data_IF_199797739272
#
_entry.id   IF_199797739272
#
_cell.length_a   1.000
_cell.length_b   1.000
_cell.length_c   1.000
_cell.angle_alpha   90.00
_cell.angle_beta   90.00
_cell.angle_gamma   90.00
#
_symmetry.space_group_name_H-M   'P 1'
#
loop_
_entity.id
_entity.type
_entity.pdbx_description
1 polymer ?
#
# COMPACT_ATOMS: atom_id res chain seq x y z
N UNK A 1 4.30 55.64 3.79
CA UNK A 1 4.90 54.66 3.51
C UNK A 1 4.55 53.39 3.91
N UNK A 2 3.48 52.60 3.47
CA UNK A 2 3.46 51.21 3.68
C UNK A 2 3.96 50.43 2.65
N UNK A 3 5.04 49.55 2.96
CA UNK A 3 5.78 48.76 2.21
C UNK A 3 5.31 47.48 1.86
N UNK A 4 4.74 47.41 0.73
CA UNK A 4 4.22 46.00 0.00
C UNK A 4 5.04 45.21 0.32
N UNK A 5 4.53 43.79 0.86
CA UNK A 5 5.00 42.61 0.22
C UNK A 5 4.93 41.99 -0.77
N UNK A 6 6.24 41.58 -1.48
CA UNK A 6 6.44 40.74 -2.39
C UNK A 6 5.33 39.59 -2.71
N UNK A 7 4.36 39.41 -3.69
CA UNK A 7 3.70 38.39 -3.70
C UNK A 7 5.04 37.18 -4.62
N UNK A 8 4.32 35.88 -3.67
CA UNK A 8 5.53 34.89 -4.75
C UNK A 8 4.42 34.39 -5.61
N UNK A 9 4.87 34.64 -6.87
CA UNK A 9 4.43 34.09 -7.95
C UNK A 9 5.02 33.55 -8.32
N UNK A 10 4.23 32.45 -7.99
CA UNK A 10 4.96 30.35 -8.84
C UNK A 10 4.58 30.92 -10.16
N UNK A 11 5.25 30.50 -11.06
CA UNK A 11 5.63 30.57 -12.32
C UNK A 11 4.81 29.42 -12.15
N UNK A 12 3.37 28.90 -12.68
CA UNK A 12 3.66 27.74 -13.44
C UNK A 12 3.84 27.51 -14.68
N UNK A 13 5.09 26.17 -14.93
CA UNK A 13 5.51 26.30 -16.05
C UNK A 13 4.40 25.42 -16.75
N UNK A 14 4.03 25.99 -18.30
CA UNK A 14 2.98 25.52 -19.03
C UNK A 14 2.71 24.17 -19.29
N UNK A 15 1.75 23.20 -18.57
CA UNK A 15 1.34 22.00 -19.53
C UNK A 15 1.48 21.03 -18.52
N UNK A 16 1.80 21.37 -16.92
CA UNK A 16 1.96 20.22 -15.72
C UNK A 16 0.39 20.02 -15.55
N UNK A 17 0.09 18.68 -15.75
CA UNK A 17 -1.27 18.31 -15.55
C UNK A 17 -1.59 17.79 -13.56
N UNK A 18 -2.39 18.23 -13.15
CA UNK A 18 -2.41 17.99 -11.81
C UNK A 18 -3.46 17.14 -11.46
N UNK A 19 -3.06 15.80 -11.38
CA UNK A 19 -3.63 14.64 -11.24
C UNK A 19 -4.31 14.74 -9.90
N UNK A 20 -4.16 15.26 -9.05
CA UNK A 20 -4.88 15.38 -7.59
C UNK A 20 -6.04 16.44 -7.79
N UNK A 21 -6.17 17.09 -8.31
CA UNK A 21 -7.69 17.89 -8.60
C UNK A 21 -8.89 16.54 -9.76
N UNK A 22 -8.34 15.71 -9.88
CA UNK A 22 -9.46 14.88 -10.48
C UNK A 22 -10.49 14.34 -9.41
N UNK A 23 -11.40 13.90 -10.25
CA UNK A 23 -12.68 13.42 -9.05
C UNK A 23 -11.99 12.11 -8.50
N UNK A 24 -12.06 11.90 -7.50
CA UNK A 24 -11.64 10.32 -6.44
C UNK A 24 -11.75 9.10 -7.21
N UNK A 25 -12.88 9.07 -8.09
CA UNK A 25 -13.30 7.72 -8.56
C UNK A 25 -12.25 7.20 -10.16
N UNK A 26 -11.86 8.69 -10.56
CA UNK A 26 -10.94 8.39 -11.80
C UNK A 26 -10.01 8.30 -11.20
N UNK A 27 -9.65 8.85 -10.33
CA UNK A 27 -8.04 8.91 -9.74
C UNK A 27 -7.71 7.30 -9.10
N UNK A 28 -8.74 6.38 -8.40
CA UNK A 28 -8.73 5.43 -8.13
C UNK A 28 -8.42 4.87 -9.16
N UNK A 29 -9.46 4.62 -10.09
CA UNK A 29 -9.13 3.65 -11.49
C UNK A 29 -8.05 3.96 -12.13
N UNK A 30 -7.36 5.30 -12.11
CA UNK A 30 -6.36 5.43 -12.90
C UNK A 30 -4.89 4.58 -11.81
N UNK A 31 -4.92 5.07 -10.61
CA UNK A 31 -3.79 3.75 -9.69
C UNK A 31 -4.38 2.35 -9.55
N UNK A 32 -5.17 1.86 -9.75
CA UNK A 32 -5.87 0.76 -9.86
C UNK A 32 -5.26 0.21 -10.74
N UNK A 33 -4.13 0.72 -11.47
CA UNK A 33 -3.39 -0.18 -12.23
C UNK A 33 -1.87 -0.37 -11.98
N UNK A 34 -1.78 0.25 -11.03
CA UNK A 34 -0.18 0.44 -10.23
C UNK A 34 0.21 -0.60 -9.74
N UNK A 35 0.92 -1.19 -9.43
CA UNK A 35 1.70 -2.07 -8.28
C UNK A 35 2.09 -1.63 -7.02
N UNK A 36 2.29 -2.52 -6.44
CA UNK A 36 1.84 -1.97 -5.04
C UNK A 36 3.08 -0.76 -5.01
N UNK A 37 4.35 -0.65 -5.09
CA UNK A 37 5.20 -0.16 -5.04
C UNK A 37 5.30 1.20 -5.66
N UNK A 38 4.62 1.08 -6.89
CA UNK A 38 4.00 2.38 -7.07
C UNK A 38 2.72 2.93 -6.61
N UNK A 39 1.77 2.48 -6.09
CA UNK A 39 0.44 2.86 -4.83
C UNK A 39 1.81 3.25 -3.60
N UNK A 40 2.38 2.67 -3.17
CA UNK A 40 3.28 2.88 -2.03
C UNK A 40 3.98 4.31 -2.29
N UNK A 41 4.33 4.41 -3.40
CA UNK A 41 5.04 6.11 -3.34
C UNK A 41 4.12 7.13 -4.14
N UNK A 42 3.25 6.68 -4.62
CA UNK A 42 2.06 7.53 -5.30
C UNK A 42 1.21 8.30 -3.54
N UNK A 43 1.08 6.92 -2.81
CA UNK A 43 0.10 7.08 -1.49
C UNK A 43 0.87 8.19 -0.42
N UNK A 44 2.58 8.65 -1.13
CA UNK A 44 3.32 9.68 -0.33
C UNK A 44 2.91 10.92 -0.83
N UNK A 45 2.58 10.72 -2.29
CA UNK A 45 3.16 12.33 -2.94
C UNK A 45 1.85 13.60 -2.48
N UNK A 46 0.67 12.72 -2.10
CA UNK A 46 -0.71 14.06 -2.05
C UNK A 46 -1.39 12.99 -0.96
N UNK A 47 -2.62 13.69 -0.30
CA UNK A 47 -3.40 13.39 0.21
C UNK A 47 -4.66 12.60 -0.39
N UNK A 48 -4.71 13.27 -1.98
CA UNK A 48 -5.43 12.53 -2.88
C UNK A 48 -5.26 11.22 -3.28
N UNK A 49 -3.92 11.18 -2.97
CA UNK A 49 -3.22 10.00 -3.77
C UNK A 49 -3.44 8.76 -2.85
N UNK A 50 -2.97 9.36 -1.75
CA UNK A 50 -3.10 8.58 -0.38
C UNK A 50 -4.38 8.11 -0.20
N UNK A 51 -5.89 8.75 -0.48
CA UNK A 51 -6.55 8.36 -0.31
C UNK A 51 -6.79 7.60 -1.61
N UNK A 52 -6.74 7.76 -2.68
CA UNK A 52 -6.98 6.84 -4.22
C UNK A 52 -6.27 5.45 -3.84
N UNK A 53 -5.13 5.24 -3.41
CA UNK A 53 -4.06 4.31 -3.69
C UNK A 53 -4.81 3.19 -2.07
N UNK A 54 -5.07 3.65 -0.94
CA UNK A 54 -5.90 3.20 0.00
C UNK A 54 -7.20 2.52 -0.93
N UNK A 55 -8.24 3.62 -1.47
CA UNK A 55 -9.13 2.57 -2.30
C UNK A 55 -8.96 1.81 -3.34
N UNK A 56 -8.30 1.99 -3.86
CA UNK A 56 -7.70 0.86 -4.86
C UNK A 56 -6.91 -0.51 -4.34
N UNK A 57 -6.45 -0.66 -3.17
CA UNK A 57 -6.04 -1.69 -2.54
C UNK A 57 -7.28 -2.11 -1.73
N UNK A 58 -8.40 -1.47 -1.45
CA UNK A 58 -9.60 -2.13 -0.80
C UNK A 58 -10.83 -2.56 -1.62
N UNK A 59 -10.24 -2.19 -3.19
CA UNK A 59 -11.18 -2.88 -3.86
C UNK A 59 -10.41 -3.77 -4.43
N UNK A 60 -9.26 -3.85 -4.55
CA UNK A 60 -8.03 -5.50 -4.79
C UNK A 60 -8.99 -6.81 -4.52
N UNK A 61 -8.53 -7.62 -5.44
CA UNK A 61 -9.34 -8.90 -5.03
C UNK A 61 -7.44 -9.59 -4.95
N UNK A 62 -6.56 -9.49 -5.22
CA UNK A 62 -5.25 -10.06 -5.18
C UNK A 62 -4.11 -8.75 -5.21
N UNK A 63 -3.24 -9.01 -3.84
CA UNK A 63 -2.17 -7.97 -3.75
C UNK A 63 -0.98 -8.77 -3.68
N UNK A 64 -0.09 -8.53 -4.57
CA UNK A 64 1.40 -9.05 -4.99
C UNK A 64 2.72 -7.56 -4.51
N UNK A 65 3.36 -8.37 -3.26
CA UNK A 65 4.70 -7.69 -2.99
C UNK A 65 5.73 -8.34 -3.23
N UNK A 66 5.57 -9.94 -4.29
CA UNK A 66 6.52 -10.45 -4.82
C UNK A 66 7.64 -9.43 -5.10
N UNK A 67 9.15 -10.20 -4.46
CA UNK A 67 10.52 -9.45 -4.91
C UNK A 67 10.29 -7.64 -5.22
N UNK A 68 9.95 -7.27 -4.13
CA UNK A 68 9.81 -5.81 -3.87
C UNK A 68 11.07 -5.34 -4.44
N UNK A 69 11.39 -4.91 -5.57
CA UNK A 69 13.02 -5.00 -6.45
C UNK A 69 14.27 -4.40 -4.87
N UNK A 70 15.37 -4.95 -5.39
CA UNK A 70 16.39 -4.85 -4.51
C UNK A 70 16.78 -3.52 -4.17
N UNK A 71 15.93 -2.38 -4.90
CA UNK A 71 16.26 -0.94 -4.37
C UNK A 71 15.67 -0.96 -2.68
N UNK A 72 14.85 -1.51 -2.46
CA UNK A 72 13.79 -1.59 -1.20
C UNK A 72 14.54 -2.49 -0.15
N UNK A 73 15.09 -1.37 0.75
CA UNK A 73 15.94 -1.99 1.51
C UNK A 73 14.93 -2.75 2.66
N UNK A 74 15.65 -4.12 2.92
CA UNK A 74 14.76 -4.80 4.14
C UNK A 74 13.90 -3.88 4.77
N UNK A 75 14.41 -2.58 5.61
CA UNK A 75 13.67 -1.69 6.55
C UNK A 75 12.45 -1.53 5.48
N UNK A 76 12.54 -1.26 4.07
CA UNK A 76 10.84 -0.41 3.68
C UNK A 76 10.31 -1.55 2.90
N UNK A 77 10.65 -2.90 3.16
CA UNK A 77 9.41 -4.01 2.95
C UNK A 77 8.56 -4.14 3.79
N UNK A 78 8.81 -4.04 5.28
CA UNK A 78 7.90 -4.50 6.12
C UNK A 78 7.17 -2.93 6.12
N UNK A 79 7.55 -1.68 6.46
CA UNK A 79 6.59 -0.62 6.12
C UNK A 79 5.89 -0.67 5.10
N UNK A 80 6.67 -1.13 3.94
CA UNK A 80 5.53 -0.95 2.62
C UNK A 80 4.19 -1.75 2.96
N UNK A 81 4.30 -3.18 3.31
CA UNK A 81 3.09 -3.97 3.50
C UNK A 81 2.32 -3.62 4.64
N UNK A 82 2.99 -2.96 5.86
CA UNK A 82 2.09 -2.51 7.10
C UNK A 82 1.39 -1.27 6.54
N UNK A 83 1.64 -0.25 5.75
CA UNK A 83 1.21 0.80 5.19
C UNK A 83 0.43 0.63 4.44
N UNK A 84 0.36 -0.34 3.57
CA UNK A 84 -0.74 -0.75 2.42
C UNK A 84 -1.48 -1.38 2.60
N UNK A 85 -1.73 -1.80 4.43
CA UNK A 85 -2.46 -2.74 4.97
C UNK A 85 -3.12 -2.05 5.89
N UNK A 86 -2.55 -1.06 6.42
CA UNK A 86 -2.81 -0.67 7.90
C UNK A 86 -4.56 0.44 7.67
N UNK A 87 -4.65 1.13 6.49
CA UNK A 87 -5.67 1.95 6.15
C UNK A 87 -7.18 1.29 5.25
N UNK A 88 -6.21 0.11 4.55
CA UNK A 88 -7.03 -0.23 3.65
C UNK A 88 -8.30 -0.94 4.56
N UNK A 89 -9.70 -1.23 3.46
CA UNK A 89 -10.35 -2.41 3.85
C UNK A 89 -10.01 -3.56 3.66
N UNK A 90 -9.88 -4.82 3.57
CA UNK A 90 -9.36 -5.79 2.82
C UNK A 90 -10.19 -7.19 2.55
N UNK A 91 -12.03 -6.17 3.19
CA UNK A 91 -13.28 -7.27 3.10
C UNK A 91 -13.04 -8.23 1.61
N UNK A 92 -12.55 -7.48 0.16
CA UNK A 92 -12.66 -8.17 -0.83
C UNK A 92 -10.95 -8.98 -1.31
N UNK A 93 -10.15 -8.86 -0.55
CA UNK A 93 -8.60 -9.46 -0.43
C UNK A 93 -8.75 -10.61 -0.54
N UNK A 94 -8.48 -11.82 -1.77
CA UNK A 94 -8.72 -13.19 -1.61
C UNK A 94 -7.47 -13.45 -1.48
N UNK A 95 -6.05 -13.11 -2.67
CA UNK A 95 -5.21 -13.61 -2.48
C UNK A 95 -3.77 -12.62 -2.28
N UNK A 96 -3.00 -12.95 -1.48
CA UNK A 96 -1.81 -12.13 -0.68
C UNK A 96 -0.21 -12.98 -0.77
N UNK A 97 0.34 -12.68 -2.00
CA UNK A 97 1.47 -12.58 -2.06
C UNK A 97 2.65 -11.89 -1.38
N UNK A 98 3.49 -12.48 -0.73
CA UNK A 98 4.26 -11.94 -0.05
C UNK A 98 6.27 -12.67 -0.11
N UNK A 99 6.07 -13.35 -1.84
CA UNK A 99 7.09 -14.52 -1.69
C UNK A 99 8.28 -12.97 -1.90
N UNK A 100 9.38 -14.20 -1.09
CA UNK A 100 10.85 -13.17 -0.84
C UNK A 100 10.90 -12.75 -0.84
N UNK A 101 9.99 -12.02 0.39
CA UNK A 101 10.37 -10.66 1.53
C UNK A 101 11.40 -11.25 2.57
N UNK A 102 12.26 -11.88 2.79
CA UNK A 102 12.73 -12.43 3.95
C UNK A 102 13.15 -11.79 5.25
N UNK A 103 13.20 -10.09 4.65
CA UNK A 103 12.90 -9.78 6.01
C UNK A 103 11.65 -9.35 6.65
N UNK A 104 10.56 -9.08 6.46
CA UNK A 104 9.29 -9.48 7.03
C UNK A 104 9.12 -10.13 8.33
N UNK A 105 9.11 -9.52 8.98
CA UNK A 105 8.87 -10.16 10.61
C UNK A 105 6.89 -10.71 11.22
N UNK A 106 6.16 -9.82 9.98
CA UNK A 106 4.69 -10.38 10.56
C UNK A 106 4.18 -9.32 11.91
N UNK A 107 5.23 -8.78 12.67
CA UNK A 107 4.92 -7.94 13.20
C UNK A 107 3.67 -6.81 13.65
N UNK A 108 2.65 -6.62 13.76
CA UNK A 108 1.74 -6.13 14.00
C UNK A 108 0.50 -6.02 12.80
N UNK A 109 0.88 -6.62 11.36
CA UNK A 109 0.32 -5.83 10.13
C UNK A 109 -0.47 -7.73 9.85
N UNK A 110 -0.06 -8.77 10.56
CA UNK A 110 -0.65 -10.13 10.19
C UNK A 110 -2.10 -10.42 11.05
N UNK A 111 -1.59 -9.53 12.23
CA UNK A 111 -2.91 -9.50 12.87
C UNK A 111 -4.77 -8.96 12.25
N UNK A 112 -3.86 -7.72 11.95
CA UNK A 112 -4.44 -6.50 11.27
C UNK A 112 -5.26 -7.48 9.99
N UNK A 113 -4.09 -8.11 9.15
CA UNK A 113 -4.70 -8.65 7.96
C UNK A 113 -5.81 -9.55 8.37
N UNK A 114 -5.57 -10.71 9.02
CA UNK A 114 -6.40 -11.46 9.15
C UNK A 114 -7.92 -10.99 9.62
N UNK A 115 -7.78 -9.29 10.65
CA UNK A 115 -9.34 -8.91 10.60
C UNK A 115 -9.93 -8.32 9.53
N UNK A 116 -9.41 -7.95 8.65
CA UNK A 116 -9.42 -7.31 8.02
C UNK A 116 -9.69 -7.46 6.49
N UNK A 117 -9.14 -9.06 6.42
CA UNK A 117 -9.52 -9.85 5.19
C UNK A 117 -10.02 -11.15 5.39
N UNK A 118 -11.45 -11.05 5.89
CA UNK A 118 -12.14 -12.36 6.35
C UNK A 118 -12.40 -13.26 4.98
N UNK A 119 -12.17 -12.60 3.85
CA UNK A 119 -12.77 -13.33 2.86
C UNK A 119 -10.80 -14.15 2.01
N UNK A 120 -10.09 -13.98 2.79
CA UNK A 120 -8.35 -14.21 2.08
C UNK A 120 -8.07 -15.71 2.06
N UNK A 121 -8.22 -16.26 0.83
CA UNK A 121 -8.37 -17.50 0.70
C UNK A 121 -6.66 -18.14 0.33
N UNK A 122 -6.21 -17.58 -0.10
CA UNK A 122 -4.27 -17.66 -0.24
C UNK A 122 -3.39 -16.51 0.33
N UNK A 123 -2.46 -17.10 0.94
CA UNK A 123 -1.68 -16.37 1.26
C UNK A 123 -0.44 -17.14 1.46
N UNK A 124 0.76 -16.58 0.00
CA UNK A 124 2.07 -17.24 -0.05
C UNK A 124 2.80 -16.19 0.45
N UNK A 125 3.78 -17.01 1.55
CA UNK A 125 4.77 -16.71 2.21
C UNK A 125 5.95 -17.28 2.38
N UNK A 126 6.32 -18.00 0.80
CA UNK A 126 7.45 -19.15 0.42
C UNK A 126 8.44 -17.24 0.41
N UNK A 127 9.56 -17.91 1.28
CA UNK A 127 11.12 -17.34 1.32
C UNK A 127 10.91 -16.18 2.41
N UNK A 128 9.72 -15.75 2.97
CA UNK A 128 9.28 -15.03 4.20
C UNK A 128 10.11 -15.85 5.44
N UNK A 129 11.21 -15.82 5.83
CA UNK A 129 11.99 -16.39 6.67
C UNK A 129 11.90 -15.97 8.03
N UNK A 130 11.58 -14.65 7.97
CA UNK A 130 11.34 -13.69 9.37
C UNK A 130 10.18 -13.71 9.88
N UNK A 131 8.65 -14.14 9.27
CA UNK A 131 7.36 -14.76 9.95
C UNK A 131 7.69 -16.04 11.01
N UNK A 132 7.32 -15.90 12.18
CA UNK A 132 7.68 -16.57 12.81
C UNK A 132 6.16 -17.48 13.06
N UNK A 133 6.10 -18.84 13.96
CA UNK A 133 4.89 -19.71 13.72
C UNK A 133 3.68 -18.60 14.78
N UNK A 134 4.20 -18.09 15.66
CA UNK A 134 3.24 -17.46 16.81
C UNK A 134 2.61 -16.46 15.82
N UNK A 135 2.63 -15.74 15.27
CA UNK A 135 1.99 -15.04 14.67
C UNK A 135 0.59 -15.42 13.69
N UNK A 136 0.49 -16.86 13.77
CA UNK A 136 -0.82 -17.26 12.77
C UNK A 136 -1.73 -17.74 14.65
N UNK A 137 -1.15 -17.88 15.77
CA UNK A 137 -1.79 -18.61 17.09
C UNK A 137 -2.97 -17.30 17.30
N UNK A 138 -3.19 -16.58 16.43
CA UNK A 138 -4.13 -15.83 16.65
C UNK A 138 -5.36 -16.10 15.69
N UNK A 139 -4.96 -16.97 14.79
CA UNK A 139 -5.70 -16.92 13.51
C UNK A 139 -6.06 -18.18 13.21
N UNK A 140 -7.23 -18.67 13.70
CA UNK A 140 -8.22 -19.88 13.63
C UNK A 140 -8.31 -20.65 12.26
N UNK A 141 -7.00 -20.34 11.40
CA UNK A 141 -7.25 -20.78 9.53
C UNK A 141 -6.46 -21.65 9.43
N UNK A 142 -6.98 -22.95 8.96
CA UNK A 142 -6.47 -24.13 8.66
C UNK A 142 -5.67 -23.86 7.12
N UNK A 143 -4.20 -23.10 7.23
CA UNK A 143 -3.74 -23.10 6.10
C UNK A 143 -3.56 -25.19 5.39
N UNK A 144 -3.31 -25.15 4.59
CA UNK A 144 -3.95 -26.52 3.84
C UNK A 144 -2.07 -26.19 2.73
#
# INVERSE_FOLDING_TARGET
MKRARPGTSTTSEKGEVDLSTLENEILIQLVSFCNVVELFVLRRTSRAFRKAACAAVSRAKSLHFSFLKPHISPQYQEICVTLMLEDAELNRLQRLELEGLSHITGKGWLKSLFRKAPNLESLNLTGCSRIIPEYFGYVGYNFH
#
